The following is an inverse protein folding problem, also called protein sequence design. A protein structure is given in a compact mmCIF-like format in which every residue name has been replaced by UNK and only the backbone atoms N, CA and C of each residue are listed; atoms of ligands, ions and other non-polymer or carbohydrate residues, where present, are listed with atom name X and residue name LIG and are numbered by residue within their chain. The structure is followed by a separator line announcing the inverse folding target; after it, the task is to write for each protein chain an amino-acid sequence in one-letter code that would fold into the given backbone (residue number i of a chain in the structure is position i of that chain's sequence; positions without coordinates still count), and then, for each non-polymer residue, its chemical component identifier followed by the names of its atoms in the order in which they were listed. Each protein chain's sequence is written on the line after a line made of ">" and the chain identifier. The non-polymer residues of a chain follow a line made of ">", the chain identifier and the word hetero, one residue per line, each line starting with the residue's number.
data_IF_992128482673
#
_entry.id   IF_992128482673
#
_cell.length_a   1.000
_cell.length_b   1.000
_cell.length_c   1.000
_cell.angle_alpha   90.00
_cell.angle_beta   90.00
_cell.angle_gamma   90.00
#
_symmetry.space_group_name_H-M   'P 1'
#
loop_
_entity.id
_entity.type
_entity.pdbx_description
1 polymer ?
#
# COMPACT_ATOMS: atom_id res chain seq x y z
N UNK A 1 20.44 -18.50 -23.85
CA UNK A 1 19.21 -18.03 -23.80
C UNK A 1 18.03 -17.81 -22.92
N UNK A 2 17.90 -15.79 -22.41
CA UNK A 2 17.40 -15.77 -21.09
C UNK A 2 15.67 -16.07 -21.59
N UNK A 3 15.66 -17.28 -20.70
CA UNK A 3 13.94 -18.01 -20.63
C UNK A 3 13.75 -16.89 -19.92
N UNK A 4 12.94 -16.16 -20.46
CA UNK A 4 11.97 -14.79 -18.84
C UNK A 4 10.96 -15.92 -18.74
N UNK A 5 11.31 -14.96 -16.57
CA UNK A 5 11.04 -15.80 -15.62
C UNK A 5 8.98 -15.50 -16.18
N UNK A 6 8.60 -16.81 -15.80
CA UNK A 6 7.08 -17.07 -16.39
C UNK A 6 6.48 -15.85 -15.33
N UNK A 7 5.99 -14.96 -16.21
CA UNK A 7 4.93 -14.27 -15.35
C UNK A 7 3.97 -14.98 -14.55
N UNK A 8 4.01 -15.61 -13.60
CA UNK A 8 2.56 -16.22 -12.87
C UNK A 8 1.70 -15.23 -12.70
N UNK A 9 0.83 -15.86 -13.68
CA UNK A 9 -0.74 -15.62 -13.79
C UNK A 9 -1.24 -15.13 -12.37
N UNK A 10 -0.99 -13.66 -12.06
CA UNK A 10 -1.52 -13.16 -10.42
C UNK A 10 -3.55 -13.19 -10.41
N UNK A 11 -3.38 -13.34 -9.53
CA UNK A 11 -4.88 -13.47 -9.21
C UNK A 11 -5.49 -12.50 -9.35
N UNK A 12 -6.28 -12.08 -9.73
CA UNK A 12 -6.90 -10.19 -9.79
C UNK A 12 -6.80 -9.42 -8.15
N UNK A 13 -6.93 -10.34 -7.44
CA UNK A 13 -6.32 -10.01 -5.84
C UNK A 13 -4.85 -9.41 -5.91
N UNK A 14 -3.76 -10.12 -6.43
CA UNK A 14 -2.68 -9.63 -6.41
C UNK A 14 -2.32 -8.74 -7.33
N UNK A 15 -3.05 -8.37 -8.30
CA UNK A 15 -3.07 -7.47 -9.51
C UNK A 15 -3.51 -6.27 -8.80
N UNK A 16 -4.85 -6.19 -8.34
CA UNK A 16 -4.96 -5.23 -7.54
C UNK A 16 -4.08 -4.76 -6.51
N UNK A 17 -3.52 -5.72 -5.81
CA UNK A 17 -2.71 -4.83 -4.44
C UNK A 17 -1.34 -4.62 -5.30
N UNK A 18 -1.15 -5.13 -6.39
CA UNK A 18 0.29 -4.40 -7.05
C UNK A 18 -0.03 -3.15 -7.34
N UNK A 19 -0.94 -2.54 -7.98
CA UNK A 19 -1.12 -1.63 -8.65
C UNK A 19 -1.82 -0.35 -7.74
N UNK A 20 -2.46 -0.81 -6.42
CA UNK A 20 -2.30 0.28 -5.44
C UNK A 20 -0.64 0.46 -5.00
N UNK A 21 0.32 -0.47 -4.50
CA UNK A 21 1.37 -0.40 -4.30
C UNK A 21 2.04 0.45 -5.15
N UNK A 22 1.78 0.41 -6.56
CA UNK A 22 2.63 1.00 -7.57
C UNK A 22 2.12 2.43 -7.68
N UNK A 23 0.86 3.06 -7.51
CA UNK A 23 -0.13 3.97 -7.37
C UNK A 23 0.36 4.92 -6.37
N UNK A 24 1.09 4.44 -5.07
CA UNK A 24 1.37 4.87 -3.64
C UNK A 24 2.94 5.04 -3.78
N UNK A 25 3.70 4.59 -5.13
CA UNK A 25 5.34 4.56 -4.87
C UNK A 25 5.31 5.90 -5.69
N UNK A 26 4.34 5.85 -6.97
CA UNK A 26 4.45 7.24 -7.67
C UNK A 26 3.77 8.50 -7.20
N UNK A 27 3.07 8.43 -6.05
CA UNK A 27 2.22 9.52 -5.49
C UNK A 27 2.88 10.20 -4.73
N UNK A 28 3.34 9.34 -3.95
CA UNK A 28 4.11 9.44 -2.17
C UNK A 28 5.30 9.57 -2.25
N UNK A 29 6.30 10.49 -1.16
CA UNK A 29 7.53 10.02 -0.86
C UNK A 29 8.00 8.79 -0.56
N UNK A 30 8.82 8.32 -1.66
CA UNK A 30 9.86 6.78 -0.54
C UNK A 30 10.03 6.59 0.50
N UNK A 31 9.99 7.80 1.95
CA UNK A 31 9.57 7.28 3.13
C UNK A 31 8.62 7.60 3.03
N UNK A 32 7.41 8.02 3.45
CA UNK A 32 5.75 7.70 3.19
C UNK A 32 5.17 6.57 2.40
N UNK A 33 5.57 5.93 1.51
CA UNK A 33 5.70 4.24 1.01
C UNK A 33 6.09 3.49 1.65
N UNK A 34 7.42 3.82 2.48
CA UNK A 34 8.10 2.62 3.01
C UNK A 34 7.36 2.74 4.75
N UNK A 35 6.71 3.64 5.16
CA UNK A 35 6.09 4.33 6.20
C UNK A 35 4.48 2.76 6.05
N UNK A 36 3.94 3.12 4.62
CA UNK A 36 2.63 2.36 4.79
C UNK A 36 3.06 1.16 4.23
N UNK A 37 4.33 0.41 3.68
CA UNK A 37 4.33 -0.83 3.84
C UNK A 37 4.51 -1.59 5.08
N UNK A 38 5.23 -0.75 6.33
CA UNK A 38 5.49 -0.84 7.51
C UNK A 38 4.50 -1.17 8.37
N UNK A 39 3.28 -0.22 7.93
CA UNK A 39 2.23 -0.15 8.95
C UNK A 39 1.18 -1.49 8.55
N UNK A 40 1.27 -1.88 7.08
CA UNK A 40 -0.40 -2.81 6.13
C UNK A 40 0.19 -3.78 6.25
N UNK A 41 1.40 -4.40 5.62
CA UNK A 41 2.26 -5.55 4.85
C UNK A 41 3.30 -5.97 6.26
N UNK A 42 3.92 -5.32 6.64
CA UNK A 42 4.87 -5.65 7.82
C UNK A 42 4.48 -5.66 9.39
N UNK A 43 3.71 -6.34 9.54
CA UNK A 43 3.45 -6.86 11.12
C UNK A 43 2.93 -6.01 11.78
N UNK A 44 2.21 -6.61 13.29
CA UNK A 44 1.45 -5.29 14.07
C UNK A 44 1.84 -3.96 14.52
N UNK A 45 3.05 -3.51 13.50
CA UNK A 45 3.74 -2.47 14.31
C UNK A 45 2.35 -1.30 14.25
N UNK A 46 2.48 -0.84 16.18
CA UNK A 46 1.90 0.69 16.64
C UNK A 46 2.45 1.82 15.83
N UNK A 47 1.44 3.03 15.93
CA UNK A 47 1.83 3.77 15.29
C UNK A 47 3.22 4.65 16.53
N UNK A 48 3.29 3.90 17.68
CA UNK A 48 4.39 4.50 18.43
C UNK A 48 5.83 3.96 17.85
N UNK A 49 5.99 2.51 17.46
CA UNK A 49 6.95 1.73 17.09
C UNK A 49 7.49 2.26 15.80
N UNK A 50 6.56 2.51 15.17
CA UNK A 50 6.83 3.72 13.69
C UNK A 50 7.37 5.47 13.95
N UNK A 51 6.87 5.75 14.81
CA UNK A 51 7.60 6.90 15.71
C UNK A 51 9.06 6.61 16.29
N UNK A 52 9.05 5.46 17.22
CA UNK A 52 10.22 5.30 17.40
C UNK A 52 11.53 4.80 16.59
N UNK A 53 11.21 4.20 15.40
CA UNK A 53 12.03 4.42 14.32
C UNK A 53 12.39 4.90 13.56
N UNK A 54 11.64 6.38 13.09
CA UNK A 54 11.60 6.90 12.16
C UNK A 54 12.19 8.62 12.88
N UNK A 55 11.89 8.85 14.54
CA UNK A 55 12.10 10.03 15.01
C UNK A 55 10.94 11.01 14.49
N UNK A 56 9.86 10.49 14.11
CA UNK A 56 8.89 11.30 13.36
C UNK A 56 7.91 11.09 14.55
N UNK A 57 7.16 11.98 14.94
CA UNK A 57 5.71 12.38 15.92
C UNK A 57 4.78 11.26 15.07
N UNK A 58 4.02 10.40 16.04
CA UNK A 58 2.81 9.71 15.94
C UNK A 58 1.94 10.06 15.09
N UNK A 59 1.64 10.99 15.28
CA UNK A 59 0.57 12.33 15.02
C UNK A 59 0.55 11.90 13.73
N UNK A 60 1.90 12.98 12.94
CA UNK A 60 2.56 13.22 11.90
C UNK A 60 2.26 11.78 10.80
N UNK A 61 2.59 10.71 11.46
CA UNK A 61 2.69 9.29 10.70
C UNK A 61 1.34 9.16 10.74
N UNK A 62 0.49 9.03 11.62
CA UNK A 62 -1.12 8.96 11.19
C UNK A 62 -2.18 9.54 10.06
N UNK A 63 -1.37 10.75 10.05
CA UNK A 63 -1.93 11.96 8.95
C UNK A 63 -1.43 11.50 7.65
N UNK A 64 0.48 11.14 8.02
CA UNK A 64 0.08 10.66 5.97
C UNK A 64 -0.17 9.35 5.85
N UNK A 65 -0.25 8.00 6.94
CA UNK A 65 -0.72 6.81 6.36
C UNK A 65 -2.61 7.12 6.24
N UNK A 66 -3.47 8.03 6.85
CA UNK A 66 -4.51 8.39 6.66
C UNK A 66 -4.80 9.24 5.30
N UNK A 67 -3.78 9.81 4.88
CA UNK A 67 -4.07 10.77 3.74
C UNK A 67 -4.10 9.96 2.46
N UNK A 68 -3.06 8.26 2.73
CA UNK A 68 -2.47 7.63 1.55
C UNK A 68 -3.70 6.75 1.75
N UNK A 69 -4.60 5.85 2.86
CA UNK A 69 -5.61 5.14 2.51
C UNK A 69 -7.17 5.82 1.96
N UNK A 70 -6.78 7.69 2.31
CA UNK A 70 -7.89 8.61 1.55
C UNK A 70 -8.09 8.80 0.09
N UNK A 71 -6.53 8.44 -0.25
CA UNK A 71 -6.16 8.54 -1.97
C UNK A 71 -6.63 6.94 -2.62
N UNK A 72 -6.21 5.77 -2.06
CA UNK A 72 -6.75 4.75 -2.31
C UNK A 72 -8.15 4.67 -2.29
N UNK A 73 -8.79 5.22 -0.99
CA UNK A 73 -10.41 5.34 -0.97
C UNK A 73 -10.91 5.62 -2.10
N UNK A 74 -10.47 6.75 -2.84
CA UNK A 74 -11.06 7.72 -3.31
C UNK A 74 -10.94 7.69 -4.99
N UNK A 75 -9.68 6.41 -5.37
CA UNK A 75 -9.59 6.19 -6.74
C UNK A 75 -10.94 5.16 -7.01
N UNK A 76 -11.47 5.78 -8.08
CA UNK A 76 -12.98 4.73 -8.20
C UNK A 76 -12.69 3.60 -8.64
N UNK A 77 -11.21 3.09 -9.97
CA UNK A 77 -10.80 2.26 -10.45
C UNK A 77 -10.45 1.11 -9.10
N UNK A 78 -10.38 1.60 -8.44
CA UNK A 78 -9.64 0.64 -7.11
C UNK A 78 -11.04 0.13 -6.49
N UNK A 79 -11.62 0.80 -5.78
CA UNK A 79 -13.08 0.73 -5.39
C UNK A 79 -14.00 -0.51 -6.45
N UNK A 80 -14.04 -0.11 -7.76
CA UNK A 80 -14.74 -1.09 -8.55
C UNK A 80 -14.04 -2.17 -8.75
N UNK A 81 -12.69 -2.39 -8.60
CA UNK A 81 -12.21 -4.02 -9.09
C UNK A 81 -12.27 -4.81 -7.22
N UNK A 82 -12.07 -3.47 -6.14
CA UNK A 82 -12.28 -4.06 -4.94
C UNK A 82 -13.46 -4.68 -4.65
N UNK A 83 -14.87 -4.00 -5.05
CA UNK A 83 -16.16 -4.30 -5.37
C UNK A 83 -16.27 -5.87 -5.93
N UNK A 84 -15.76 -5.83 -6.75
CA UNK A 84 -15.63 -7.24 -8.13
C UNK A 84 -14.81 -8.32 -7.18
N UNK A 85 -14.23 -8.07 -6.13
CA UNK A 85 -13.26 -9.18 -5.63
C UNK A 85 -14.04 -9.79 -4.49
N UNK A 86 -14.72 -8.69 -3.82
CA UNK A 86 -15.27 -8.79 -2.35
C UNK A 86 -16.94 -9.76 -2.87
N UNK A 87 -17.33 -9.45 -4.04
CA UNK A 87 -18.36 -10.89 -4.27
C UNK A 87 -17.78 -12.42 -4.19
N UNK A 88 -17.72 -12.88 -3.48
CA UNK A 88 -17.80 -14.29 -3.49
C UNK A 88 -17.77 -14.79 -1.87
#
# INVERSE_FOLDING_TARGET
>A
MEEGLSVEELVEPDKLAKDILSFIKHKYPKNDYRLFKLKVYDTGCSYKDLSDYTGVSVSTIYRKINSINNAIRSNISFVNRYSCIAIV
#
